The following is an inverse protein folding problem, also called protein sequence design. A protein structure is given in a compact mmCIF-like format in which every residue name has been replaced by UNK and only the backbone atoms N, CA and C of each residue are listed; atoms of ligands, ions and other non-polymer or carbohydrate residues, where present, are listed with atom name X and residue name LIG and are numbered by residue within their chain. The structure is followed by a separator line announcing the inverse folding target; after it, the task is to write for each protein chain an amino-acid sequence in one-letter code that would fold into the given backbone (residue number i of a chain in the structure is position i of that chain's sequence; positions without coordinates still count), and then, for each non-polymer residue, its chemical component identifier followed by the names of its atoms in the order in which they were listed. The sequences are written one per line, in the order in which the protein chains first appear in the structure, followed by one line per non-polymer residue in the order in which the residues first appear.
data_IF_646845430685
#
_entry.id   IF_646845430685
#
_cell.length_a   1.000
_cell.length_b   1.000
_cell.length_c   1.000
_cell.angle_alpha   90.00
_cell.angle_beta   90.00
_cell.angle_gamma   90.00
#
_symmetry.space_group_name_H-M   'P 1'
#
loop_
_entity.id
_entity.type
_entity.pdbx_description
1 polymer ?
#
# COMPACT_ATOMS: atom_id res chain seq x y z
N UNK A 1 -20.24 6.17 -9.46
CA UNK A 1 -20.64 5.16 -8.82
C UNK A 1 -19.68 5.51 -7.17
N UNK A 2 -18.15 5.74 -6.97
CA UNK A 2 -17.63 5.35 -5.93
C UNK A 2 -17.85 7.10 -4.94
N UNK A 3 -18.39 7.56 -5.75
CA UNK A 3 -18.48 9.42 -4.79
C UNK A 3 -19.74 9.13 -3.84
N UNK A 4 -20.66 8.49 -4.03
CA UNK A 4 -22.12 8.02 -3.20
C UNK A 4 -21.39 6.53 -2.12
N UNK A 5 -20.25 6.50 -1.93
CA UNK A 5 -20.13 5.62 -0.99
C UNK A 5 -19.48 6.45 0.22
N UNK A 6 -19.13 7.91 -0.08
CA UNK A 6 -18.66 8.48 1.11
C UNK A 6 -19.58 8.77 2.49
N UNK A 7 -20.94 8.89 1.73
CA UNK A 7 -22.24 8.74 2.85
C UNK A 7 -22.49 7.89 3.74
N UNK A 8 -21.81 6.69 3.19
CA UNK A 8 -21.67 5.09 4.56
C UNK A 8 -20.93 5.17 5.24
N UNK A 9 -19.87 5.82 5.10
CA UNK A 9 -18.82 6.14 6.28
C UNK A 9 -19.77 7.26 7.44
N UNK A 10 -19.43 6.72 8.19
CA UNK A 10 -19.46 6.51 9.65
C UNK A 10 -18.71 7.14 10.68
N UNK A 11 -18.82 7.48 11.99
CA UNK A 11 -17.93 8.33 13.08
C UNK A 11 -17.35 6.66 13.60
N UNK A 12 -17.38 5.98 13.45
CA UNK A 12 -17.22 4.45 14.08
C UNK A 12 -15.35 4.46 13.83
N UNK A 13 -15.05 3.36 14.61
CA UNK A 13 -13.59 2.70 14.25
C UNK A 13 -13.51 2.18 13.38
N UNK A 14 -12.66 2.17 11.96
CA UNK A 14 -12.55 0.91 10.92
C UNK A 14 -11.24 0.17 11.67
N UNK A 15 -11.40 -1.05 10.88
CA UNK A 15 -10.00 -2.09 10.99
C UNK A 15 -10.24 -2.30 9.53
N UNK A 16 -9.12 -3.39 9.23
CA UNK A 16 -8.78 -3.28 7.73
C UNK A 16 -8.03 -5.12 7.58
N UNK A 17 -8.63 -5.27 6.22
CA UNK A 17 -8.64 -6.84 6.82
C UNK A 17 -7.36 -7.71 5.71
N UNK A 18 -6.46 -7.88 6.55
CA UNK A 18 -4.95 -7.88 6.19
C UNK A 18 -4.88 -9.59 5.29
N UNK A 19 -6.50 -10.51 5.24
CA UNK A 19 -5.99 -11.63 4.93
C UNK A 19 -5.76 -11.10 3.14
N UNK A 20 -5.36 -11.39 1.99
CA UNK A 20 -4.57 -11.50 0.72
C UNK A 20 -6.37 -11.63 -0.09
N UNK A 21 -6.46 -12.94 0.43
CA UNK A 21 -7.80 -13.85 -0.52
C UNK A 21 -8.98 -13.15 0.32
N UNK A 22 -9.21 -12.19 0.98
CA UNK A 22 -10.45 -11.51 1.17
C UNK A 22 -10.93 -10.41 0.58
N UNK A 23 -12.34 -10.02 0.18
CA UNK A 23 -12.82 -9.43 -0.93
C UNK A 23 -12.62 -7.82 0.32
N UNK A 24 -12.93 -8.40 1.42
CA UNK A 24 -12.90 -6.92 2.54
C UNK A 24 -11.68 -6.94 2.16
N UNK A 25 -12.03 -4.60 2.35
CA UNK A 25 -10.73 -3.98 2.63
C UNK A 25 -10.56 -3.90 4.08
N UNK A 26 -12.08 -2.43 4.30
CA UNK A 26 -12.69 -1.67 5.58
C UNK A 26 -13.43 -2.56 6.15
N UNK A 27 -13.90 -2.54 7.72
CA UNK A 27 -14.79 -2.88 8.32
C UNK A 27 -15.05 -2.12 9.85
N UNK A 28 -16.20 -1.78 9.80
CA UNK A 28 -16.09 -0.94 11.28
C UNK A 28 -16.43 -2.44 12.42
N UNK A 29 -16.00 -2.17 13.53
CA UNK A 29 -16.06 -2.99 14.68
C UNK A 29 -17.02 -3.76 15.22
N UNK A 30 -18.67 -3.13 14.70
CA UNK A 30 -19.87 -3.68 14.62
C UNK A 30 -20.24 -4.69 13.86
N UNK A 31 -19.71 -4.78 12.86
CA UNK A 31 -19.83 -4.89 11.05
C UNK A 31 -21.05 -4.77 10.50
N UNK A 32 -21.18 -3.38 10.87
CA UNK A 32 -22.41 -2.49 9.93
C UNK A 32 -22.02 -2.39 8.54
N UNK A 33 -20.93 -1.86 8.44
CA UNK A 33 -20.69 -1.22 7.39
C UNK A 33 -19.03 -1.99 6.75
N UNK A 34 -19.43 -2.72 5.37
CA UNK A 34 -18.54 -2.99 5.00
C UNK A 34 -17.62 -2.72 3.90
N UNK A 35 -16.41 -2.60 3.35
CA UNK A 35 -15.85 -1.78 2.12
C UNK A 35 -14.87 -3.01 1.80
N UNK A 36 -15.35 -3.05 -0.08
CA UNK A 36 -14.69 -4.16 -0.58
C UNK A 36 -13.71 -3.54 -1.69
N UNK A 37 -12.93 -4.34 -2.41
CA UNK A 37 -12.12 -4.03 -2.99
C UNK A 37 -12.22 -3.38 -4.30
N UNK A 38 -13.93 -3.54 -4.55
CA UNK A 38 -14.34 -2.64 -5.88
C UNK A 38 -14.72 -1.36 -5.54
N UNK A 39 -14.89 -1.14 -4.06
CA UNK A 39 -15.25 -0.21 -3.30
C UNK A 39 -14.07 0.92 -3.26
N UNK A 40 -13.10 0.43 -3.69
CA UNK A 40 -11.82 1.27 -3.50
C UNK A 40 -11.22 2.29 -4.60
N UNK A 41 -11.03 3.85 -4.75
CA UNK A 41 -11.22 4.04 -5.84
C UNK A 41 -9.38 3.72 -6.29
N UNK A 42 -8.67 3.24 -5.20
CA UNK A 42 -6.96 2.18 -5.83
C UNK A 42 -6.97 0.94 -5.42
N UNK A 43 -6.03 0.25 -6.08
CA UNK A 43 -5.97 -1.43 -6.00
C UNK A 43 -5.29 -1.51 -4.48
N UNK A 44 -5.46 -2.74 -3.53
CA UNK A 44 -5.13 -2.32 -2.08
C UNK A 44 -3.68 -3.85 -2.12
N UNK A 45 -2.77 -2.61 -1.79
CA UNK A 45 -1.49 -4.04 -2.33
C UNK A 45 -1.52 -5.45 -1.17
N UNK A 46 -1.88 -5.43 -0.31
CA UNK A 46 -1.99 -6.62 0.19
C UNK A 46 -3.06 -7.35 0.11
N UNK A 47 -3.68 -7.24 -0.75
CA UNK A 47 -4.83 -8.22 -1.88
C UNK A 47 -4.09 -9.33 -2.90
N UNK A 48 -4.32 -9.84 -3.02
CA UNK A 48 -3.17 -11.11 -3.87
C UNK A 48 -3.23 -10.54 -5.18
N UNK A 49 -4.32 -9.88 -5.62
CA UNK A 49 -4.89 -9.68 -6.75
C UNK A 49 -4.77 -7.60 -7.42
N UNK A 50 -4.07 -7.69 -6.50
CA UNK A 50 -4.21 -5.81 -6.23
C UNK A 50 -2.68 -5.83 -7.14
N UNK A 51 -3.43 -4.82 -8.54
CA UNK A 51 -2.65 -3.96 -9.95
C UNK A 51 -3.11 -3.01 -10.15
N UNK A 52 -2.19 -1.93 -10.06
CA UNK A 52 -0.60 -2.18 -9.80
C UNK A 52 -0.49 -2.17 -8.26
N UNK A 53 0.30 -3.13 -7.88
CA UNK A 53 0.65 -3.50 -6.26
C UNK A 53 1.70 -2.26 -5.48
N UNK A 54 1.04 -0.95 -5.64
CA UNK A 54 1.33 0.09 -4.10
C UNK A 54 2.33 -0.06 -3.22
N UNK A 55 3.56 0.43 -3.02
CA UNK A 55 4.13 0.13 -1.75
C UNK A 55 4.32 1.84 -1.13
N UNK A 56 4.12 2.38 -2.48
CA UNK A 56 4.08 4.29 -1.43
C UNK A 56 3.15 4.52 -2.15
N UNK A 57 1.34 4.90 -1.63
CA UNK A 57 1.04 5.68 -1.97
C UNK A 57 0.40 7.14 -2.37
N UNK A 58 1.77 7.83 -1.44
CA UNK A 58 1.65 9.16 -2.19
C UNK A 58 2.47 9.61 -2.86
N UNK A 59 3.04 8.63 -3.78
CA UNK A 59 4.14 8.71 -4.32
C UNK A 59 4.00 7.74 -5.89
N UNK A 60 2.67 6.66 -5.00
CA UNK A 60 2.50 6.04 -6.45
C UNK A 60 3.62 4.83 -6.96
N UNK A 61 4.47 4.63 -5.52
CA UNK A 61 5.79 3.60 -6.14
C UNK A 61 5.27 2.22 -5.90
N UNK A 62 5.32 1.78 -7.46
CA UNK A 62 5.07 0.09 -6.82
C UNK A 62 5.94 -0.44 -6.57
N UNK A 63 5.56 -2.53 -6.01
CA UNK A 63 6.56 -3.05 -5.48
C UNK A 63 7.70 -3.52 -6.84
N UNK A 64 7.36 -3.18 -8.06
CA UNK A 64 7.83 -3.75 -9.12
C UNK A 64 9.05 -2.60 -9.41
N UNK A 65 8.61 -1.55 -9.40
CA UNK A 65 9.27 -0.37 -9.51
C UNK A 65 10.88 -0.50 -8.37
N UNK A 66 10.34 -0.92 -7.29
CA UNK A 66 11.24 -1.35 -6.20
C UNK A 66 12.37 -2.53 -6.10
N UNK A 67 11.30 -3.43 -6.71
CA UNK A 67 12.83 -4.50 -7.42
C UNK A 67 13.16 -4.31 -8.43
N UNK A 68 12.96 -3.50 -9.41
CA UNK A 68 13.77 -3.34 -10.63
C UNK A 68 15.17 -1.98 -9.96
N UNK A 69 14.42 -1.24 -9.04
CA UNK A 69 15.64 0.06 -8.55
C UNK A 69 16.96 -0.84 -7.90
N UNK A 70 16.38 -2.02 -7.55
CA UNK A 70 17.40 -2.74 -6.80
C UNK A 70 18.55 -3.59 -7.54
N UNK A 71 17.37 -4.34 -8.64
CA UNK A 71 18.06 -5.28 -9.39
C UNK A 71 18.91 -4.69 -10.47
N UNK A 72 18.14 -3.53 -11.22
CA UNK A 72 18.83 -3.18 -12.27
C UNK A 72 19.29 -1.81 -12.10
N UNK A 73 19.56 -1.18 -10.78
CA UNK A 73 19.80 0.18 -10.75
C UNK A 73 20.86 0.43 -9.43
N UNK A 74 21.14 -1.07 -9.03
CA UNK A 74 21.80 -0.81 -8.08
C UNK A 74 21.50 -0.51 -6.39
N UNK A 75 20.14 -0.20 -6.20
CA UNK A 75 19.59 0.16 -5.13
C UNK A 75 19.81 -0.28 -4.03
N UNK A 76 20.44 0.00 -2.73
CA UNK A 76 21.30 -1.31 -1.88
C UNK A 76 20.80 -0.84 -0.44
N UNK A 77 19.79 0.77 -0.50
CA UNK A 77 18.84 0.45 0.67
C UNK A 77 17.82 2.09 0.86
N UNK A 78 17.46 2.30 1.58
CA UNK A 78 16.03 3.46 1.57
C UNK A 78 16.12 4.90 0.62
N UNK A 79 17.67 4.71 0.75
CA UNK A 79 17.83 6.30 0.57
C UNK A 79 18.27 6.01 -0.84
N UNK A 80 18.91 5.00 -1.93
CA UNK A 80 18.77 4.53 -3.27
C UNK A 80 17.43 4.41 -3.79
N UNK A 81 16.37 3.72 -3.04
CA UNK A 81 15.10 3.86 -3.69
C UNK A 81 14.41 5.29 -3.45
N UNK A 82 14.40 5.90 -2.50
CA UNK A 82 14.02 7.74 -2.29
C UNK A 82 14.33 8.18 -3.89
N UNK A 83 15.80 8.29 -3.96
CA UNK A 83 16.17 8.94 -4.77
C UNK A 83 15.69 8.35 -6.12
N UNK A 84 16.05 7.13 -6.58
CA UNK A 84 15.81 6.58 -7.89
C UNK A 84 14.00 6.26 -8.07
N UNK A 85 13.22 5.97 -6.80
CA UNK A 85 11.83 6.19 -7.02
C UNK A 85 10.84 7.36 -6.95
N UNK A 86 11.60 8.00 -6.21
CA UNK A 86 10.80 9.02 -5.31
C UNK A 86 9.96 8.69 -4.62
N UNK A 87 9.94 7.55 -3.73
CA UNK A 87 8.97 7.14 -2.93
C UNK A 87 9.19 8.05 -1.57
N UNK A 88 8.22 8.24 -0.94
CA UNK A 88 8.00 9.42 0.81
C UNK A 88 8.35 10.26 0.24
N UNK A 89 8.41 10.97 -0.97
CA UNK A 89 8.71 12.65 -1.23
C UNK A 89 7.68 13.63 -0.92
N UNK A 90 6.73 13.61 -1.27
CA UNK A 90 5.51 14.09 -0.42
C UNK A 90 4.45 13.21 0.06
N UNK A 91 4.92 12.89 1.62
CA UNK A 91 4.41 12.17 2.58
C UNK A 91 3.13 12.98 2.87
N UNK A 92 1.81 11.90 2.80
CA UNK A 92 0.33 12.42 3.42
C UNK A 92 0.01 11.27 3.84
N UNK A 93 0.51 9.98 4.50
CA UNK A 93 0.58 8.45 4.74
C UNK A 93 -0.62 8.23 5.43
N UNK A 94 -1.10 9.45 6.56
CA UNK A 94 -2.26 8.72 7.26
C UNK A 94 -3.67 9.20 6.33
N UNK A 95 -3.63 10.11 5.23
CA UNK A 95 -4.59 9.92 4.14
C UNK A 95 -4.64 9.06 3.09
N UNK A 96 -3.29 8.99 2.53
CA UNK A 96 -3.25 8.00 1.27
C UNK A 96 -2.56 6.49 1.06
N UNK A 97 -1.91 6.11 2.98
CA UNK A 97 -1.70 4.83 2.63
C UNK A 97 -3.31 4.20 3.41
N UNK A 98 -3.69 3.02 2.84
CA UNK A 98 -4.38 2.58 3.32
C UNK A 98 -4.31 1.72 5.09
N UNK A 99 -2.74 1.72 5.17
CA UNK A 99 -2.87 1.88 6.51
C UNK A 99 -2.67 3.14 7.62
N UNK A 100 -2.82 4.02 7.07
CA UNK A 100 -2.20 5.60 7.74
C UNK A 100 -1.25 5.42 7.96
N UNK A 101 -0.12 4.44 7.94
CA UNK A 101 1.21 4.80 8.05
C UNK A 101 1.94 4.87 7.11
N UNK A 102 3.37 5.24 7.57
CA UNK A 102 4.41 4.92 6.47
C UNK A 102 4.75 4.29 5.30
N UNK A 103 5.02 4.23 4.60
CA UNK A 103 5.50 2.89 3.56
C UNK A 103 6.98 2.47 3.69
N UNK A 104 7.96 3.13 4.33
CA UNK A 104 9.27 3.25 5.09
C UNK A 104 9.18 1.76 5.52
N UNK A 105 8.56 0.68 6.40
CA UNK A 105 9.12 -0.31 7.04
C UNK A 105 8.94 -1.22 5.93
N UNK A 106 8.05 -1.56 4.84
CA UNK A 106 7.18 -2.53 3.82
C UNK A 106 8.63 -2.01 2.66
N UNK A 107 9.13 -0.66 2.22
CA UNK A 107 10.02 -0.66 1.55
C UNK A 107 11.18 -1.48 1.95
N UNK A 108 11.75 -1.45 3.35
CA UNK A 108 12.87 -1.79 3.84
C UNK A 108 12.96 -3.46 3.73
N UNK A 109 11.25 -3.97 4.18
CA UNK A 109 11.24 -5.36 4.15
C UNK A 109 11.26 -5.86 2.59
N UNK A 110 11.05 -5.08 1.54
CA UNK A 110 11.41 -5.29 0.22
C UNK A 110 12.88 -5.79 -0.53
N UNK A 111 13.54 -4.40 0.12
CA UNK A 111 14.63 -4.63 -0.02
C UNK A 111 15.45 -6.34 0.56
N UNK A 112 15.37 -6.36 1.80
CA UNK A 112 15.71 -6.68 2.37
C UNK A 112 15.56 -8.55 1.78
N UNK A 113 14.33 -8.49 1.52
CA UNK A 113 14.22 -9.43 0.61
C UNK A 113 14.93 -9.90 -0.79
N UNK A 114 14.71 -9.02 -1.66
CA UNK A 114 15.98 -9.41 -2.74
C UNK A 114 17.07 -9.06 -2.33
N UNK A 115 17.64 -8.39 -1.34
CA UNK A 115 18.84 -8.68 -1.31
C UNK A 115 19.61 -10.59 -0.29
N UNK A 116 18.70 -10.87 -0.10
CA UNK A 116 18.65 -12.14 0.74
C UNK A 116 18.43 -13.20 -0.22
N UNK A 117 17.83 -13.06 -1.26
CA UNK A 117 17.35 -13.86 -2.52
C UNK A 117 18.91 -13.70 -3.31
N UNK A 118 19.22 -12.66 -3.79
CA UNK A 118 21.23 -13.11 -4.46
C UNK A 118 22.20 -13.39 -3.36
N UNK A 119 22.06 -13.25 -2.13
CA UNK A 119 22.98 -14.59 -1.29
C UNK A 119 23.30 -15.16 -1.49
#
# INVERSE_FOLDING_TARGET
MIDSLVDKVNKDNYSICLNEDCEVVYYDLDGNTIFKKQDMKIPIWYKKDANPKYICYCNHVTEEQIINAVINNGAEDIKDIIRITGAMKNGKCEVNNPLGECCGPIIQETINKILNMES
#
